data_IF_951261832659
#
_entry.id   IF_951261832659
#
_cell.length_a   1.000
_cell.length_b   1.000
_cell.length_c   1.000
_cell.angle_alpha   90.00
_cell.angle_beta   90.00
_cell.angle_gamma   90.00
#
_symmetry.space_group_name_H-M   'P 1'
#
loop_
_entity.id
_entity.type
_entity.pdbx_description
1 polymer ?
#
# COMPACT_ATOMS: atom_id res chain seq x y z
N UNK A 1 -5.44 12.12 19.10
CA UNK A 1 -5.30 10.16 18.84
C UNK A 1 -6.57 9.51 19.59
N UNK A 2 -5.97 9.42 20.78
CA UNK A 2 -7.08 8.64 21.05
C UNK A 2 -8.46 8.86 20.76
N UNK A 3 -9.21 9.68 20.70
CA UNK A 3 -10.70 10.24 19.93
C UNK A 3 -11.17 9.41 18.74
N UNK A 4 -9.93 9.82 17.58
CA UNK A 4 -9.48 9.14 16.34
C UNK A 4 -9.30 7.43 16.72
N UNK A 5 -8.87 7.22 17.37
CA UNK A 5 -8.92 5.78 17.45
C UNK A 5 -10.11 5.32 17.83
N UNK A 6 -10.75 5.64 19.02
CA UNK A 6 -11.97 5.61 18.79
C UNK A 6 -13.07 5.10 18.15
N UNK A 7 -13.45 6.32 17.79
CA UNK A 7 -14.39 6.73 16.38
C UNK A 7 -13.77 5.68 15.16
N UNK A 8 -12.76 5.02 14.93
CA UNK A 8 -12.82 4.48 13.87
C UNK A 8 -12.02 3.15 13.93
N UNK A 9 -12.38 2.81 15.87
CA UNK A 9 -11.95 1.19 15.78
C UNK A 9 -10.38 0.64 15.71
N UNK A 10 -9.46 2.06 15.75
CA UNK A 10 -8.24 1.66 15.50
C UNK A 10 -7.14 1.81 16.37
N UNK A 11 -6.18 1.12 16.47
CA UNK A 11 -5.28 1.67 17.38
C UNK A 11 -3.73 2.33 16.99
N UNK A 12 -3.66 3.41 16.34
CA UNK A 12 -2.91 4.05 15.93
C UNK A 12 -1.54 4.44 16.96
N UNK A 13 -0.26 3.97 16.94
CA UNK A 13 0.24 5.02 17.81
C UNK A 13 0.96 5.89 17.33
N UNK A 14 1.71 6.91 18.53
CA UNK A 14 1.86 8.64 17.54
C UNK A 14 3.07 8.39 16.68
N UNK A 15 3.13 9.27 15.72
CA UNK A 15 4.59 9.40 15.06
C UNK A 15 5.81 9.67 16.20
N UNK A 16 6.53 8.62 16.04
CA UNK A 16 7.72 9.49 16.71
C UNK A 16 8.50 10.86 16.32
N UNK A 17 8.71 11.68 17.67
CA UNK A 17 8.95 13.00 16.86
C UNK A 17 10.36 12.45 16.87
N UNK A 18 10.75 13.93 15.88
CA UNK A 18 12.56 13.47 14.49
C UNK A 18 12.25 12.69 14.06
N UNK A 19 11.15 11.79 13.45
CA UNK A 19 11.17 10.57 12.45
C UNK A 19 10.74 11.51 10.95
N UNK A 20 10.27 12.91 11.11
CA UNK A 20 9.30 13.53 10.34
C UNK A 20 10.09 15.08 10.24
N UNK A 21 9.32 15.55 9.21
CA UNK A 21 9.82 17.15 8.98
C UNK A 21 8.78 18.08 8.16
N UNK A 22 7.96 18.87 8.88
CA UNK A 22 6.79 19.66 7.84
C UNK A 22 7.39 21.07 8.15
N UNK A 23 6.00 21.69 7.39
CA UNK A 23 6.32 23.40 7.55
C UNK A 23 5.60 23.71 8.59
N UNK A 24 6.18 24.96 9.33
CA UNK A 24 5.04 25.16 10.39
C UNK A 24 4.37 26.51 10.34
N UNK A 25 4.35 27.01 9.23
CA UNK A 25 3.63 27.50 8.70
C UNK A 25 3.72 27.79 7.25
N UNK A 26 2.10 28.10 6.54
CA UNK A 26 1.80 28.20 5.09
C UNK A 26 1.13 28.99 4.99
N UNK A 27 1.89 29.68 3.72
CA UNK A 27 1.27 31.03 3.33
C UNK A 27 0.53 30.36 1.88
N UNK A 28 -0.83 31.02 1.85
CA UNK A 28 -1.57 30.91 0.78
C UNK A 28 -1.64 31.97 -0.06
N UNK A 29 -0.76 31.57 -1.59
CA UNK A 29 -0.85 32.65 -2.67
C UNK A 29 -1.93 32.57 -3.13
N UNK A 30 -2.76 33.47 -3.77
CA UNK A 30 -3.92 33.90 -4.83
C UNK A 30 -2.91 33.22 -5.97
N UNK A 31 -3.93 32.30 -6.94
CA UNK A 31 -5.50 32.31 -6.99
C UNK A 31 -6.08 31.08 -6.74
N UNK A 32 -5.11 30.03 -6.09
CA UNK A 32 -5.53 28.24 -5.88
C UNK A 32 -6.24 28.77 -3.94
N UNK A 33 -7.36 27.79 -4.17
CA UNK A 33 -7.93 27.74 -2.98
C UNK A 33 -7.56 26.79 -2.02
N UNK A 34 -6.18 25.92 -2.28
CA UNK A 34 -5.91 25.07 -1.72
C UNK A 34 -4.20 25.23 -1.87
N UNK A 35 -3.34 24.59 -0.60
CA UNK A 35 -2.01 24.83 -0.93
C UNK A 35 -1.63 23.62 -0.52
N UNK A 36 -0.78 23.13 -1.12
CA UNK A 36 0.32 22.06 -0.34
C UNK A 36 0.82 22.09 0.57
N UNK A 37 0.57 21.30 1.47
CA UNK A 37 1.31 20.98 3.12
C UNK A 37 1.99 19.75 3.09
N UNK A 38 3.48 19.77 2.60
CA UNK A 38 4.50 18.74 2.57
C UNK A 38 5.15 18.27 3.95
N UNK A 39 5.01 17.08 4.50
CA UNK A 39 5.38 16.27 5.24
C UNK A 39 6.31 14.96 4.73
N UNK A 40 7.68 15.42 5.18
CA UNK A 40 8.17 14.41 4.98
C UNK A 40 9.02 13.47 6.21
N UNK A 41 8.62 12.40 5.83
CA UNK A 41 9.29 10.95 6.78
C UNK A 41 10.45 10.42 6.28
N UNK A 42 11.01 9.96 7.38
CA UNK A 42 12.28 9.12 8.11
C UNK A 42 11.69 7.55 7.84
N UNK A 43 11.51 7.09 6.87
CA UNK A 43 10.94 5.71 6.96
C UNK A 43 11.64 5.03 7.42
N UNK A 44 12.86 4.66 7.52
CA UNK A 44 14.10 3.80 8.24
C UNK A 44 14.05 4.11 9.57
N UNK A 45 14.03 5.48 10.27
CA UNK A 45 13.86 5.85 11.89
C UNK A 45 12.42 5.40 12.62
N UNK A 46 11.19 5.11 11.53
CA UNK A 46 9.75 4.91 12.29
C UNK A 46 9.61 3.57 12.07
N UNK A 47 10.43 2.55 11.60
CA UNK A 47 10.15 0.81 11.98
C UNK A 47 9.13 0.53 11.61
N UNK A 48 9.75 -0.71 11.38
CA UNK A 48 8.65 -1.62 9.71
C UNK A 48 7.77 -2.05 11.14
N UNK A 49 6.20 -2.41 10.43
CA UNK A 49 5.26 -2.92 11.00
C UNK A 49 4.63 -1.91 11.87
N UNK A 50 4.64 -0.58 11.87
CA UNK A 50 4.36 0.48 12.76
C UNK A 50 3.53 0.86 11.83
N UNK A 51 1.68 1.24 12.50
CA UNK A 51 1.23 2.15 12.48
C UNK A 51 0.91 3.39 13.56
N UNK A 52 1.12 4.28 12.55
CA UNK A 52 1.53 5.83 13.18
C UNK A 52 0.46 6.62 12.65
N UNK A 53 0.19 7.70 13.28
CA UNK A 53 -0.68 8.80 13.20
C UNK A 53 -0.16 10.15 13.92
N UNK A 54 -0.57 11.53 12.59
CA UNK A 54 0.06 12.45 13.01
C UNK A 54 -1.07 13.23 12.92
N UNK A 55 -1.38 13.76 13.95
CA UNK A 55 -2.73 14.19 14.53
C UNK A 55 -2.31 15.97 13.72
N UNK A 56 -2.62 16.38 13.31
CA UNK A 56 -2.41 17.92 12.35
C UNK A 56 -3.97 18.71 13.31
N UNK A 57 -3.12 20.35 13.68
CA UNK A 57 -4.20 21.27 13.90
C UNK A 57 -3.98 22.61 13.88
N UNK A 58 -4.46 23.20 12.97
CA UNK A 58 -4.49 24.66 12.70
C UNK A 58 -4.05 25.45 13.80
N UNK A 59 -3.15 26.10 14.15
CA UNK A 59 -3.59 26.79 15.74
C UNK A 59 -3.99 28.10 15.56
N UNK A 60 -3.19 28.64 14.54
CA UNK A 60 -3.70 29.88 14.10
C UNK A 60 -3.62 30.50 12.70
N UNK A 61 -4.04 31.28 12.53
CA UNK A 61 -4.36 32.12 11.08
C UNK A 61 -3.86 33.51 11.00
N UNK A 62 -3.80 34.25 9.98
CA UNK A 62 -3.41 35.92 9.98
C UNK A 62 -4.62 36.39 10.04
N UNK A 63 -5.13 36.17 8.70
CA UNK A 63 -6.23 37.24 8.13
C UNK A 63 -7.73 36.18 7.76
N UNK A 64 -8.13 35.39 8.81
CA UNK A 64 -9.74 34.46 8.96
C UNK A 64 -9.81 34.25 9.61
N UNK A 65 -10.70 33.27 9.90
CA UNK A 65 -10.99 32.30 11.68
C UNK A 65 -10.82 30.41 10.41
N UNK A 66 -9.98 29.74 11.83
CA UNK A 66 -10.32 28.51 11.87
C UNK A 66 -11.63 28.13 12.12
N UNK A 67 -12.11 26.67 10.83
CA UNK A 67 -13.08 26.47 10.66
C UNK A 67 -13.23 25.08 12.09
N UNK A 68 -14.38 25.87 12.95
CA UNK A 68 -14.96 24.63 13.98
C UNK A 68 -15.20 23.34 13.77
N UNK A 69 -15.54 23.26 12.67
CA UNK A 69 -16.10 21.41 12.14
C UNK A 69 -14.46 20.89 11.34
N UNK A 70 -13.77 21.79 10.76
CA UNK A 70 -12.24 20.97 10.26
C UNK A 70 -11.20 21.94 10.77
N UNK A 71 -10.79 22.09 11.93
CA UNK A 71 -9.60 22.70 12.66
C UNK A 71 -8.75 21.55 12.57
N UNK A 72 -8.77 20.06 12.29
CA UNK A 72 -7.69 18.96 12.37
C UNK A 72 -8.14 17.78 11.46
N UNK A 73 -7.03 17.72 11.00
CA UNK A 73 -7.02 16.44 10.83
C UNK A 73 -6.12 15.27 11.08
N UNK A 74 -6.18 13.91 10.81
CA UNK A 74 -5.18 12.85 11.19
C UNK A 74 -4.68 12.38 9.60
N UNK A 75 -3.31 12.45 9.42
CA UNK A 75 -2.35 11.65 9.07
C UNK A 75 -1.70 10.39 9.41
N UNK A 76 -2.57 8.95 8.95
CA UNK A 76 -2.33 7.81 9.30
C UNK A 76 -0.98 6.98 8.40
N UNK A 77 0.24 6.95 8.88
CA UNK A 77 1.18 6.30 8.00
C UNK A 77 1.17 4.70 8.37
N UNK A 78 1.49 4.22 7.74
CA UNK A 78 1.77 2.32 7.92
C UNK A 78 3.39 2.42 7.31
N UNK A 79 3.85 1.57 8.33
CA UNK A 79 5.50 1.46 7.79
C UNK A 79 5.40 0.05 7.22
N UNK A 80 5.79 -0.39 6.20
CA UNK A 80 5.87 -1.68 5.87
C UNK A 80 4.96 -2.40 5.20
N UNK A 81 3.30 -1.72 5.20
CA UNK A 81 2.22 -2.29 5.25
C UNK A 81 1.38 -2.74 3.71
N UNK A 82 1.77 -4.01 3.19
CA UNK A 82 1.14 -3.81 1.76
C UNK A 82 -0.06 -3.77 1.78
N UNK A 83 -0.67 -3.80 2.61
CA UNK A 83 -2.36 -3.59 2.44
C UNK A 83 -2.65 -2.61 1.40
N UNK A 84 -4.01 -2.52 0.57
CA UNK A 84 -4.31 -1.46 -0.16
C UNK A 84 -4.72 -1.52 -1.43
N UNK A 85 -5.00 -0.88 -2.32
CA UNK A 85 -5.31 -1.13 -3.94
C UNK A 85 -4.13 -0.57 -4.41
N UNK A 86 -3.47 -1.81 -5.57
CA UNK A 86 -2.16 -1.50 -6.33
C UNK A 86 -2.87 -1.39 -7.75
N UNK A 87 -2.39 -0.81 -8.32
CA UNK A 87 -2.49 -1.16 -10.17
C UNK A 87 -1.34 -1.55 -10.75
N UNK A 88 -1.76 -3.14 -11.42
CA UNK A 88 -0.88 -3.84 -11.83
C UNK A 88 -0.30 -3.76 -13.19
N UNK A 89 0.96 -3.21 -13.53
CA UNK A 89 1.18 -3.57 -14.69
C UNK A 89 1.52 -4.86 -15.19
N UNK A 90 1.23 -5.46 -16.25
CA UNK A 90 2.16 -7.06 -16.87
C UNK A 90 3.68 -6.50 -17.22
N UNK A 91 4.67 -7.12 -17.03
CA UNK A 91 5.79 -7.12 -17.79
C UNK A 91 6.01 -8.01 -18.32
N UNK A 92 6.09 -7.73 -19.83
CA UNK A 92 6.49 -8.61 -20.91
C UNK A 92 7.71 -9.65 -20.50
N UNK A 93 7.07 -11.18 -20.37
CA UNK A 93 7.83 -12.46 -20.45
C UNK A 93 6.86 -13.20 -20.70
N UNK A 94 7.77 -14.99 -21.43
CA UNK A 94 7.00 -15.94 -21.88
C UNK A 94 6.06 -16.64 -20.86
N UNK A 95 4.70 -17.33 -21.17
CA UNK A 95 4.02 -17.65 -20.89
C UNK A 95 2.17 -17.76 -20.70
N UNK A 96 2.26 -16.05 -20.15
CA UNK A 96 0.74 -16.00 -20.05
C UNK A 96 0.25 -15.23 -20.93
N UNK A 97 -0.96 -15.62 -21.78
CA UNK A 97 -1.31 -14.97 -22.31
C UNK A 97 -2.19 -13.56 -22.07
N UNK A 98 -2.60 -12.22 -22.93
CA UNK A 98 -2.69 -11.13 -22.36
C UNK A 98 -4.14 -11.38 -22.63
N UNK A 99 -4.86 -12.11 -22.44
CA UNK A 99 -6.50 -12.45 -22.16
C UNK A 99 -6.99 -12.67 -20.96
N UNK A 100 -5.95 -12.62 -19.86
CA UNK A 100 -5.86 -12.78 -17.96
C UNK A 100 -5.98 -11.08 -17.82
N UNK A 101 -5.56 -10.52 -18.44
CA UNK A 101 -5.51 -8.72 -17.73
C UNK A 101 -6.63 -8.00 -18.69
N UNK A 102 -7.24 -7.27 -17.98
CA UNK A 102 -8.33 -6.14 -18.65
C UNK A 102 -7.51 -5.63 -19.67
N UNK A 103 -8.17 -5.57 -20.58
CA UNK A 103 -7.88 -4.15 -21.96
C UNK A 103 -7.68 -2.88 -21.55
N UNK A 104 -8.65 -2.27 -20.48
CA UNK A 104 -9.00 -1.31 -19.93
C UNK A 104 -7.89 -0.84 -19.17
N UNK A 105 -6.70 -0.03 -19.35
CA UNK A 105 -6.00 -0.22 -17.92
C UNK A 105 -6.60 0.86 -16.80
N UNK A 106 -7.41 0.94 -16.50
CA UNK A 106 -8.21 1.61 -15.12
C UNK A 106 -8.91 0.28 -14.18
N UNK A 107 -9.04 -0.78 -15.37
CA UNK A 107 -9.40 -2.12 -14.87
C UNK A 107 -8.25 -2.76 -14.17
N UNK A 108 -7.07 -2.50 -14.45
CA UNK A 108 -5.98 -2.95 -13.98
C UNK A 108 -5.76 -3.17 -12.48
N UNK A 109 -6.66 -2.92 -11.71
CA UNK A 109 -6.03 -3.30 -9.75
C UNK A 109 -6.49 -4.40 -9.23
N UNK A 110 -5.66 -4.15 -8.00
CA UNK A 110 -5.91 -5.66 -7.29
C UNK A 110 -5.47 -5.04 -5.64
N UNK A 111 -6.42 -5.34 -5.18
CA UNK A 111 -6.18 -5.08 -3.26
C UNK A 111 -5.36 -5.97 -2.79
N UNK A 112 -4.41 -6.20 -2.10
CA UNK A 112 -3.69 -6.83 -1.02
C UNK A 112 -4.09 -6.52 0.69
N UNK A 113 -4.94 -7.31 0.35
CA UNK A 113 -5.46 -7.94 2.22
C UNK A 113 -4.97 -8.16 3.28
N UNK A 114 -4.88 -7.71 4.32
CA UNK A 114 -4.00 -7.98 5.31
C UNK A 114 -4.64 -9.36 5.64
N UNK A 115 -3.72 -10.76 6.00
CA UNK A 115 -4.53 -11.74 6.81
C UNK A 115 -3.93 -12.21 8.07
N UNK A 116 -2.48 -11.49 8.50
CA UNK A 116 -2.13 -11.20 9.67
C UNK A 116 -0.98 -10.52 10.27
N UNK A 117 -0.02 -10.27 11.01
CA UNK A 117 0.93 -9.67 11.06
C UNK A 117 2.23 -9.63 10.24
N UNK A 118 2.13 -10.72 9.44
CA UNK A 118 3.12 -10.79 8.41
C UNK A 118 2.95 -11.35 7.19
N UNK A 119 1.48 -11.98 7.28
CA UNK A 119 0.64 -12.64 6.04
C UNK A 119 -0.23 -11.82 5.32
N UNK A 120 -0.49 -11.74 4.21
CA UNK A 120 -1.30 -11.22 3.23
C UNK A 120 -2.01 -12.01 2.29
N UNK A 121 -2.98 -11.31 1.77
CA UNK A 121 -3.52 -12.36 0.18
C UNK A 121 -3.85 -11.20 -0.70
N UNK A 122 -3.49 -11.59 -1.73
CA UNK A 122 -4.17 -10.88 -3.18
C UNK A 122 -4.30 -12.08 -4.19
N UNK A 123 -5.14 -11.09 -5.29
CA UNK A 123 -5.50 -11.77 -6.35
C UNK A 123 -4.14 -12.53 -7.41
N UNK A 124 -4.29 -13.53 -8.28
CA UNK A 124 -3.33 -13.90 -9.13
C UNK A 124 -4.24 -13.27 -10.30
N UNK A 125 -3.35 -12.68 -10.78
CA UNK A 125 -3.56 -12.04 -12.10
C UNK A 125 -5.49 -11.21 -11.90
N UNK A 126 -6.23 -10.82 -12.74
CA UNK A 126 -7.41 -10.28 -12.13
C UNK A 126 -8.32 -10.66 -11.66
N UNK A 127 -7.96 -11.65 -11.06
CA UNK A 127 -9.21 -13.06 -10.02
C UNK A 127 -9.70 -12.13 -9.20
N UNK A 128 -9.19 -13.03 -7.72
CA UNK A 128 -9.65 -12.53 -6.42
C UNK A 128 -9.45 -11.21 -6.19
N UNK A 129 -9.50 -10.57 -5.31
CA UNK A 129 -9.38 -8.58 -4.85
C UNK A 129 -9.27 -7.66 -6.28
N UNK A 130 -9.56 -8.52 -7.10
CA UNK A 130 -9.21 -7.20 -8.38
C UNK A 130 -10.83 -6.46 -8.61
N UNK A 131 -11.84 -6.25 -7.74
CA UNK A 131 -12.97 -5.88 -8.40
C UNK A 131 -13.49 -5.27 -6.68
N UNK A 132 -12.92 -5.89 -5.32
CA UNK A 132 -13.32 -5.35 -4.44
C UNK A 132 -12.35 -5.79 -3.26
N UNK A 133 -12.41 -5.44 -1.97
CA UNK A 133 -11.27 -5.75 -0.95
C UNK A 133 -12.22 -6.59 -0.58
N UNK A 134 -12.96 -7.35 -0.21
CA UNK A 134 -13.74 -8.47 -0.40
C UNK A 134 -14.07 -9.57 -0.73
N UNK A 135 -14.00 -9.63 -2.38
CA UNK A 135 -13.82 -10.62 -3.71
C UNK A 135 -12.86 -11.60 -3.32
N UNK A 136 -13.55 -12.85 -2.93
CA UNK A 136 -12.60 -13.89 -2.54
C UNK A 136 -13.56 -15.02 -3.60
N UNK A 137 -12.37 -15.67 -4.35
CA UNK A 137 -12.92 -16.31 -5.34
C UNK A 137 -12.43 -17.57 -4.55
N UNK A 138 -13.30 -18.53 -4.96
CA UNK A 138 -13.53 -19.90 -4.59
C UNK A 138 -12.14 -21.43 -4.78
N UNK A 139 -11.20 -20.29 -5.88
CA UNK A 139 -10.15 -21.47 -6.61
C UNK A 139 -8.91 -20.77 -5.95
N UNK A 140 -8.46 -21.92 -5.14
CA UNK A 140 -6.88 -21.25 -4.51
C UNK A 140 -5.48 -20.91 -5.36
N UNK A 141 -6.53 -21.64 -6.79
CA UNK A 141 -4.77 -21.11 -7.50
C UNK A 141 -5.32 -19.86 -8.36
N UNK A 142 -6.30 -19.25 -7.83
CA UNK A 142 -6.79 -17.80 -8.29
C UNK A 142 -6.68 -16.36 -7.42
N UNK A 143 -5.58 -17.24 -6.19
CA UNK A 143 -5.24 -16.47 -5.26
C UNK A 143 -3.54 -16.73 -4.98
N UNK A 144 -2.90 -15.15 -4.26
CA UNK A 144 -1.66 -15.55 -3.22
C UNK A 144 -1.45 -15.40 -2.75
N UNK A 145 -0.78 -16.00 -1.80
CA UNK A 145 -0.95 -15.50 -0.01
C UNK A 145 0.96 -15.01 0.03
N UNK A 146 0.81 -13.86 0.83
CA UNK A 146 1.84 -13.45 0.70
C UNK A 146 2.58 -13.71 1.96
N UNK A 147 3.83 -13.60 2.46
CA UNK A 147 4.64 -13.80 3.90
C UNK A 147 5.69 -12.75 3.96
N UNK A 148 6.39 -12.04 4.90
CA UNK A 148 7.49 -11.53 5.35
C UNK A 148 8.05 -12.26 6.09
N UNK A 149 9.24 -12.56 5.76
CA UNK A 149 10.04 -12.92 6.97
C UNK A 149 10.83 -11.53 7.90
N UNK A 150 9.93 -11.38 8.56
CA UNK A 150 10.69 -10.28 9.91
C UNK A 150 11.80 -9.34 9.67
N UNK A 151 12.66 -10.69 9.90
CA UNK A 151 14.46 -10.60 9.93
C UNK A 151 14.93 -10.09 8.84
N UNK A 152 14.57 -11.26 7.80
CA UNK A 152 15.27 -10.96 6.65
C UNK A 152 14.93 -10.18 5.53
N UNK A 153 13.49 -9.51 6.12
CA UNK A 153 12.78 -8.77 5.09
C UNK A 153 12.24 -9.65 3.53
N UNK A 154 13.07 -11.03 3.46
CA UNK A 154 12.63 -11.74 2.14
C UNK A 154 11.21 -12.04 1.94
N UNK A 155 10.35 -11.63 0.86
CA UNK A 155 9.03 -11.70 0.61
C UNK A 155 8.72 -13.08 -0.37
N UNK A 156 8.17 -13.97 0.46
CA UNK A 156 7.64 -15.28 -0.15
C UNK A 156 6.34 -15.13 -0.94
N UNK A 157 6.06 -15.18 -1.99
CA UNK A 157 4.77 -15.37 -2.63
C UNK A 157 4.32 -17.07 -3.08
N UNK A 158 2.88 -17.26 -2.70
CA UNK A 158 2.71 -18.32 -3.18
C UNK A 158 1.41 -18.44 -3.82
N UNK A 159 1.26 -19.40 -5.15
CA UNK A 159 -0.36 -19.52 -5.48
C UNK A 159 -0.61 -21.06 -4.88
N UNK A 160 -2.18 -20.67 -4.18
CA UNK A 160 -2.45 -22.50 -4.19
C UNK A 160 -1.13 -22.86 -3.05
N UNK A 161 -0.87 -24.02 -3.30
CA UNK A 161 0.31 -24.88 -2.85
C UNK A 161 1.84 -24.42 -3.67
N UNK A 162 1.85 -24.45 -4.59
CA UNK A 162 2.80 -24.14 -5.35
C UNK A 162 3.59 -22.62 -4.96
N UNK A 163 5.00 -22.73 -4.16
CA UNK A 163 6.23 -21.85 -3.93
C UNK A 163 6.14 -20.99 -5.38
N UNK A 164 6.27 -19.98 -5.22
CA UNK A 164 7.04 -18.79 -6.25
C UNK A 164 8.32 -18.52 -5.74
N UNK A 165 9.46 -18.20 -6.39
CA UNK A 165 10.61 -18.04 -5.82
C UNK A 165 10.58 -16.78 -5.38
N UNK A 166 11.49 -17.34 -3.94
CA UNK A 166 11.76 -16.19 -2.68
C UNK A 166 12.07 -14.96 -2.88
N UNK A 167 13.51 -15.55 -4.30
CA UNK A 167 14.34 -14.24 -4.49
C UNK A 167 14.07 -13.03 -5.68
N UNK A 168 12.86 -13.20 -6.06
CA UNK A 168 12.72 -12.70 -7.00
C UNK A 168 11.73 -11.58 -6.83
N UNK A 169 11.04 -11.36 -6.05
CA UNK A 169 9.98 -11.08 -5.35
C UNK A 169 10.12 -9.85 -4.19
N UNK A 170 10.22 -8.92 -4.76
CA UNK A 170 10.91 -7.54 -3.71
C UNK A 170 9.55 -6.34 -3.52
N UNK A 171 9.82 -5.85 -2.51
CA UNK A 171 8.99 -4.26 -2.21
C UNK A 171 10.12 -3.38 -2.05
N UNK A 172 9.85 -2.31 -2.48
CA UNK A 172 10.82 -1.27 -2.77
C UNK A 172 9.58 -0.10 -2.36
N UNK A 173 10.26 -0.04 -0.74
CA UNK A 173 9.08 1.25 0.03
C UNK A 173 9.50 2.33 -0.36
N UNK A 174 10.28 3.12 -0.76
CA UNK A 174 10.73 4.70 -1.39
C UNK A 174 9.66 4.56 -2.88
N UNK A 175 9.68 3.72 -3.47
CA UNK A 175 8.74 3.97 -5.01
C UNK A 175 6.91 3.30 -4.55
N UNK A 176 6.95 2.13 -3.40
CA UNK A 176 5.73 1.90 -2.89
C UNK A 176 5.55 0.78 -4.40
N UNK A 177 6.50 0.23 -4.58
CA UNK A 177 6.46 -0.82 -5.43
C UNK A 177 6.82 -2.53 -5.24
N UNK A 178 5.77 -3.12 -5.40
CA UNK A 178 6.11 -4.95 -5.42
C UNK A 178 6.39 -5.79 -6.72
N UNK A 179 7.17 -5.88 -6.62
CA UNK A 179 7.90 -6.29 -8.10
C UNK A 179 7.21 -7.88 -7.44
N UNK A 180 6.80 -8.62 -8.68
CA UNK A 180 6.63 -9.74 -7.90
C UNK A 180 6.65 -11.02 -9.50
N UNK A 181 7.86 -11.72 -9.57
CA UNK A 181 7.85 -12.59 -10.48
C UNK A 181 8.43 -14.27 -10.22
N UNK A 182 7.52 -14.74 -11.31
CA UNK A 182 7.15 -15.93 -11.00
C UNK A 182 8.23 -16.98 -11.49
N UNK A 183 8.74 -17.63 -10.78
CA UNK A 183 9.68 -18.81 -10.80
C UNK A 183 8.57 -20.25 -10.51
N UNK A 184 8.00 -20.85 -11.71
CA UNK A 184 7.47 -22.13 -10.97
C UNK A 184 8.72 -23.23 -11.13
N UNK A 185 9.46 -23.70 -10.40
CA UNK A 185 10.54 -24.49 -10.21
C UNK A 185 10.21 -25.92 -10.88
N UNK A 186 9.20 -26.36 -11.32
CA UNK A 186 9.07 -27.43 -12.09
C UNK A 186 8.95 -26.83 -13.76
N UNK A 187 8.39 -25.78 -14.12
CA UNK A 187 8.37 -25.22 -15.29
C UNK A 187 9.22 -24.53 -15.78
N UNK A 188 10.70 -24.76 -16.39
CA UNK A 188 11.46 -24.23 -17.04
C UNK A 188 10.96 -23.48 -18.08
N UNK A 189 10.66 -21.82 -18.35
CA UNK A 189 11.05 -20.86 -19.53
C UNK A 189 9.06 -20.21 -19.20
N UNK A 190 8.28 -20.60 -18.46
CA UNK A 190 7.24 -20.37 -17.69
C UNK A 190 7.49 -18.94 -16.96
N UNK A 191 7.31 -17.39 -17.36
CA UNK A 191 8.06 -16.04 -16.36
C UNK A 191 6.53 -15.21 -16.26
N UNK A 192 6.04 -15.04 -15.84
CA UNK A 192 5.49 -13.80 -15.82
C UNK A 192 5.56 -12.66 -14.46
N UNK A 193 5.85 -11.62 -14.99
CA UNK A 193 6.07 -10.20 -13.89
C UNK A 193 5.12 -9.34 -13.76
N UNK A 194 4.76 -9.40 -12.41
CA UNK A 194 3.74 -7.90 -12.21
C UNK A 194 4.83 -7.46 -11.26
N UNK A 195 4.51 -5.77 -11.88
CA UNK A 195 4.83 -4.97 -11.27
C UNK A 195 3.59 -4.00 -10.73
N UNK A 196 3.39 -4.33 -9.20
CA UNK A 196 2.59 -3.89 -8.65
C UNK A 196 2.68 -1.96 -7.80
N UNK A 197 2.41 -1.17 -8.17
CA UNK A 197 2.64 0.36 -7.77
C UNK A 197 1.51 0.92 -7.54
N UNK A 198 1.79 2.15 -6.75
CA UNK A 198 1.26 3.16 -6.34
C UNK A 198 -0.18 2.42 -5.29
N UNK A 199 0.01 2.64 -3.79
CA UNK A 199 -1.41 2.57 -3.30
C UNK A 199 -2.36 3.69 -3.15
N UNK A 200 -3.59 3.40 -3.52
CA UNK A 200 -4.89 3.76 -3.60
C UNK A 200 -5.25 4.63 -5.05
N UNK A 201 -6.35 4.54 -5.15
CA UNK A 201 -7.59 5.85 -5.42
C UNK A 201 -8.78 4.98 -4.92
N UNK A 202 -8.97 5.34 -3.31
CA UNK A 202 -10.25 5.17 -2.99
C UNK A 202 -11.10 6.61 -3.65
N UNK A 203 -11.63 5.57 -4.55
CA UNK A 203 -13.02 6.78 -5.16
C UNK A 203 -13.77 7.44 -3.51
#
# INVERSE_FOLDING_TARGET
>A
LTTYNQQNATNFAWLPTGTYTMPTSVAYTSPPTYQDFNIQLDVPAVGDRKKYALPLKISSVSDSQISEVMSYTVVTFYVDDLEGWYTVDRLSKNGEGAGNYPTNPADRRRYIKRTGDYTWQTGYLFRSYATSETHVTTDPNHQQNITLDPVTKVLTIMQGSLPISTNNSTFNIATNELHIEYLYRDWAGWWNHERMYNRSLKK
#
